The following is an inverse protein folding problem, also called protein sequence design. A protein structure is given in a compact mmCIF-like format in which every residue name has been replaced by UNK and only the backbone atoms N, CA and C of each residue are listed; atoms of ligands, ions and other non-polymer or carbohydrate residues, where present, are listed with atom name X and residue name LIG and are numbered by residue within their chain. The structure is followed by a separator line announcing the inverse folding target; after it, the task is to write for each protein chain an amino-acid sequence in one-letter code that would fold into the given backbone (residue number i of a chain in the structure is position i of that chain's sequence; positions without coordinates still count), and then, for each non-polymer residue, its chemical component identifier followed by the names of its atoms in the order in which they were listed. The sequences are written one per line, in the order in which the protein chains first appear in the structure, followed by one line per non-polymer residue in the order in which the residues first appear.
data_IF_567196063620
#
_entry.id   IF_567196063620
#
_cell.length_a   1.000
_cell.length_b   1.000
_cell.length_c   1.000
_cell.angle_alpha   90.00
_cell.angle_beta   90.00
_cell.angle_gamma   90.00
#
_symmetry.space_group_name_H-M   'P 1'
#
loop_
_entity.id
_entity.type
_entity.pdbx_description
1 polymer ?
#
# COMPACT_ATOMS: atom_id res chain seq x y z
N UNK A 1 6.38 1.61 15.62
CA UNK A 1 7.70 1.49 15.40
C UNK A 1 8.03 0.55 14.66
N UNK A 2 7.27 -0.80 14.75
CA UNK A 2 7.81 -2.16 14.78
C UNK A 2 7.41 -2.41 13.57
N UNK A 3 6.55 -2.22 12.77
CA UNK A 3 6.27 -2.29 11.43
C UNK A 3 6.94 -1.31 10.51
N UNK A 4 7.32 -0.32 10.80
CA UNK A 4 8.39 0.44 9.79
C UNK A 4 9.88 -0.28 9.82
N UNK A 5 10.15 -0.86 10.54
CA UNK A 5 11.43 -1.55 10.47
C UNK A 5 11.67 -2.90 10.14
N UNK A 6 10.58 -3.82 10.15
CA UNK A 6 10.15 -5.09 10.19
C UNK A 6 10.04 -4.76 8.65
N UNK A 7 9.16 -4.11 7.76
CA UNK A 7 8.99 -3.90 6.42
C UNK A 7 10.26 -3.14 5.91
N UNK A 8 11.66 -2.33 6.30
CA UNK A 8 12.70 -1.90 5.97
C UNK A 8 13.69 -2.87 6.00
N UNK A 9 13.25 -4.13 6.74
CA UNK A 9 14.59 -5.16 6.85
C UNK A 9 14.01 -5.54 5.70
N UNK A 10 12.75 -6.47 5.61
CA UNK A 10 12.45 -7.47 4.44
C UNK A 10 12.52 -6.64 3.07
N UNK A 11 12.46 -4.98 3.02
CA UNK A 11 13.03 -4.61 1.91
C UNK A 11 14.38 -4.61 1.43
N UNK A 12 15.44 -4.80 2.54
CA UNK A 12 16.61 -4.32 2.65
C UNK A 12 17.14 -5.93 1.86
N UNK A 13 16.56 -6.90 2.11
CA UNK A 13 16.62 -8.31 2.15
C UNK A 13 16.79 -8.32 0.29
N UNK A 14 15.67 -7.91 -0.61
CA UNK A 14 15.35 -8.61 -1.82
C UNK A 14 15.93 -6.40 -2.58
N UNK A 15 15.84 -5.63 -2.07
CA UNK A 15 16.45 -4.19 -2.12
C UNK A 15 17.12 -3.41 -1.90
N UNK A 16 17.99 -3.64 -1.63
CA UNK A 16 18.98 -2.70 -0.45
C UNK A 16 19.34 -1.43 -0.61
N UNK A 17 19.21 -0.98 -1.95
CA UNK A 17 19.51 0.35 -2.65
C UNK A 17 18.29 1.39 -2.17
N UNK A 18 17.34 0.64 -2.19
CA UNK A 18 15.97 1.15 -1.75
C UNK A 18 15.70 1.39 -0.79
N UNK A 19 15.89 0.41 0.19
CA UNK A 19 16.10 -0.07 1.95
C UNK A 19 16.91 1.44 2.53
N UNK A 20 18.24 1.59 1.64
CA UNK A 20 18.96 2.49 2.23
C UNK A 20 18.32 4.06 1.66
N UNK A 21 17.73 3.84 0.49
CA UNK A 21 17.40 5.23 0.46
C UNK A 21 16.00 6.24 1.04
N UNK A 22 15.07 4.83 1.19
CA UNK A 22 13.86 4.99 2.66
C UNK A 22 13.99 5.24 3.77
N UNK A 23 15.38 4.43 3.89
CA UNK A 23 15.98 4.67 5.45
C UNK A 23 16.67 6.34 6.00
N UNK A 24 17.02 6.84 4.55
CA UNK A 24 17.70 8.19 4.73
C UNK A 24 16.88 9.12 4.90
N UNK A 25 15.66 8.76 4.07
CA UNK A 25 14.51 9.92 3.58
C UNK A 25 14.25 11.15 5.04
N UNK A 26 14.32 12.05 5.13
CA UNK A 26 13.87 12.87 5.94
C UNK A 26 12.69 12.41 6.71
N UNK A 27 12.34 12.89 7.48
CA UNK A 27 11.03 12.64 8.03
C UNK A 27 9.70 13.48 7.46
N UNK A 28 9.10 13.54 6.51
CA UNK A 28 8.22 14.31 5.71
C UNK A 28 7.19 14.38 6.86
N UNK A 29 6.70 16.11 6.41
CA UNK A 29 5.89 16.54 7.89
C UNK A 29 4.19 16.83 7.29
N UNK A 30 4.22 16.97 5.72
CA UNK A 30 3.25 17.14 4.97
C UNK A 30 2.61 15.96 4.47
N UNK A 31 2.76 14.76 4.90
CA UNK A 31 1.64 13.40 5.06
C UNK A 31 1.63 13.39 6.32
N UNK A 32 0.52 13.14 6.82
CA UNK A 32 -0.43 12.68 8.05
C UNK A 32 -0.91 10.31 8.08
N UNK A 33 -0.67 9.93 8.89
CA UNK A 33 -1.84 9.01 8.84
C UNK A 33 -2.72 9.54 9.93
N UNK A 34 -3.51 9.64 9.22
CA UNK A 34 -5.33 9.69 9.88
C UNK A 34 -5.94 7.94 9.76
N UNK A 35 -6.75 7.59 10.86
CA UNK A 35 -7.88 6.41 11.21
C UNK A 35 -8.61 6.94 10.25
N UNK A 36 -9.33 5.84 9.54
CA UNK A 36 -10.47 5.80 8.99
C UNK A 36 -11.75 5.26 9.81
N UNK A 37 -12.58 5.88 9.66
CA UNK A 37 -14.03 5.28 10.77
C UNK A 37 -14.28 3.85 11.11
N UNK A 38 -13.39 2.85 10.06
CA UNK A 38 -13.40 1.02 10.38
C UNK A 38 -12.17 0.69 11.43
N UNK A 39 -10.93 2.23 11.09
CA UNK A 39 -9.86 2.08 12.41
C UNK A 39 -8.71 1.13 11.12
N UNK A 40 -8.58 1.65 9.63
CA UNK A 40 -7.56 1.54 9.03
C UNK A 40 -6.96 2.90 8.83
N UNK A 41 -5.72 2.60 8.70
CA UNK A 41 -4.88 3.62 8.73
C UNK A 41 -5.08 4.59 6.98
N UNK A 42 -4.57 5.38 7.15
CA UNK A 42 -5.00 6.26 5.40
C UNK A 42 -3.61 7.22 5.52
N UNK A 43 -3.14 7.35 3.95
CA UNK A 43 -2.32 9.09 4.18
C UNK A 43 -3.11 10.12 4.17
N UNK A 44 -2.93 11.31 4.46
CA UNK A 44 -3.33 12.81 4.51
C UNK A 44 -2.18 13.73 3.93
N UNK A 45 -2.87 14.72 2.67
CA UNK A 45 -1.92 15.83 2.67
C UNK A 45 -2.46 16.88 2.84
N UNK A 46 -2.59 17.88 3.41
CA UNK A 46 -3.38 18.77 4.21
C UNK A 46 -4.78 18.45 3.90
N UNK A 47 -5.88 18.99 3.39
CA UNK A 47 -7.09 18.11 3.96
C UNK A 47 -8.09 17.23 3.15
N UNK A 48 -6.65 16.92 2.27
CA UNK A 48 -7.62 15.90 0.85
C UNK A 48 -6.25 14.52 1.93
N UNK A 49 -7.48 13.34 2.13
CA UNK A 49 -7.48 12.66 2.48
C UNK A 49 -6.98 11.32 0.83
N UNK A 50 -6.25 10.63 1.06
CA UNK A 50 -5.86 9.78 -0.27
C UNK A 50 -6.35 8.36 -0.31
N UNK A 51 -7.19 8.15 0.35
CA UNK A 51 -8.14 7.00 0.59
C UNK A 51 -9.44 7.28 1.29
N UNK A 52 -10.53 6.69 1.61
CA UNK A 52 -11.85 6.71 1.96
C UNK A 52 -11.70 6.59 3.71
N UNK A 53 -12.26 7.91 4.06
CA UNK A 53 -12.51 8.20 5.41
C UNK A 53 -13.41 7.17 5.83
N UNK A 54 -14.01 6.22 5.44
CA UNK A 54 -14.48 5.22 6.29
C UNK A 54 -14.53 3.92 5.97
N UNK A 55 -14.08 3.49 4.55
CA UNK A 55 -13.67 1.92 4.51
C UNK A 55 -12.42 1.75 3.38
N UNK A 56 -11.27 2.06 3.61
CA UNK A 56 -10.45 1.76 2.41
C UNK A 56 -9.97 0.26 1.79
N UNK A 57 -10.36 -0.16 2.60
CA UNK A 57 -10.35 -1.87 2.37
C UNK A 57 -11.38 -2.02 0.75
N UNK A 58 -12.65 -1.93 1.72
CA UNK A 58 -13.89 -1.91 0.81
C UNK A 58 -13.48 -0.95 -0.79
N UNK A 59 -13.37 -0.03 -0.70
CA UNK A 59 -13.09 1.16 -1.86
C UNK A 59 -11.83 0.12 -2.62
N UNK A 60 -10.99 -0.57 -2.12
CA UNK A 60 -9.77 -0.88 -2.93
C UNK A 60 -10.60 -2.71 -3.64
N UNK A 61 -11.47 -3.10 -2.54
CA UNK A 61 -12.01 -3.99 -3.19
C UNK A 61 -12.91 -4.10 -4.65
N UNK A 62 -13.26 -2.37 -4.30
CA UNK A 62 -14.46 -2.64 -5.55
C UNK A 62 -13.71 -2.13 -6.24
N UNK A 63 -12.48 -1.85 -6.49
CA UNK A 63 -11.59 -0.74 -7.60
C UNK A 63 -10.90 -1.54 -8.36
N UNK A 64 -10.61 -3.15 -7.72
CA UNK A 64 -10.24 -3.96 -8.36
C UNK A 64 -11.42 -5.16 -8.89
N UNK A 65 -12.81 -5.18 -8.21
CA UNK A 65 -13.61 -5.88 -8.57
C UNK A 65 -13.84 -6.62 -9.98
N UNK A 66 -13.67 -5.40 -11.08
CA UNK A 66 -13.93 -6.07 -12.91
C UNK A 66 -12.39 -5.93 -13.39
N UNK A 67 -11.41 -5.86 -12.32
CA UNK A 67 -9.87 -5.86 -13.36
C UNK A 67 -9.74 -7.15 -13.07
N UNK A 68 -9.68 -7.88 -14.57
CA UNK A 68 -8.72 -9.41 -14.93
C UNK A 68 -7.95 -9.34 -15.54
N UNK A 69 -6.63 -10.39 -14.84
CA UNK A 69 -5.14 -10.45 -15.02
C UNK A 69 -5.51 -11.72 -15.89
N UNK A 70 -4.62 -11.59 -17.14
CA UNK A 70 -4.66 -12.84 -17.52
C UNK A 70 -3.62 -13.22 -16.95
N UNK A 71 -3.06 -14.92 -17.28
CA UNK A 71 -1.73 -15.74 -16.72
C UNK A 71 -1.01 -14.73 -17.25
N UNK A 72 -0.31 -14.57 -18.33
CA UNK A 72 0.80 -14.03 -18.82
C UNK A 72 0.98 -12.41 -18.55
N UNK A 73 -0.58 -12.11 -18.09
CA UNK A 73 -0.18 -10.44 -17.25
C UNK A 73 0.68 -9.69 -15.98
N UNK A 74 0.79 -9.03 -16.27
CA UNK A 74 1.87 -8.55 -15.15
C UNK A 74 0.79 -7.03 -14.57
N UNK A 75 0.06 -6.87 -13.28
CA UNK A 75 -0.61 -5.59 -13.12
C UNK A 75 0.62 -4.74 -13.10
N UNK A 76 0.12 -3.73 -13.70
CA UNK A 76 1.31 -2.06 -13.32
C UNK A 76 0.44 -1.47 -12.27
N UNK A 77 0.90 -0.82 -11.10
CA UNK A 77 0.46 0.23 -10.33
C UNK A 77 0.34 1.37 -10.54
N UNK A 78 -0.17 2.48 -10.94
CA UNK A 78 -0.50 3.94 -10.40
C UNK A 78 -0.29 4.46 -9.16
N UNK A 79 0.68 4.70 -8.91
CA UNK A 79 0.86 5.29 -7.41
C UNK A 79 0.10 4.22 -6.29
N UNK A 80 1.46 4.38 -5.05
CA UNK A 80 1.47 3.02 -4.37
C UNK A 80 0.15 3.67 -3.00
N UNK A 81 0.18 5.08 -2.26
CA UNK A 81 -0.81 5.24 -1.16
C UNK A 81 -0.26 4.67 -0.24
N UNK A 82 -0.73 3.74 0.43
CA UNK A 82 -1.18 2.74 1.43
C UNK A 82 -0.79 1.62 0.99
N UNK A 83 -1.61 1.20 -0.33
CA UNK A 83 -1.62 -0.06 -0.85
C UNK A 83 -2.27 -1.09 -0.94
N UNK A 84 -3.47 -0.42 -0.21
CA UNK A 84 -4.64 -1.53 -0.41
C UNK A 84 -5.40 -2.23 -1.30
N UNK A 85 -5.47 -1.30 -2.37
CA UNK A 85 -5.72 -2.36 -4.09
C UNK A 85 -4.23 -2.66 -4.20
N UNK A 86 -3.00 -2.78 -3.83
CA UNK A 86 -1.95 -3.79 -4.16
C UNK A 86 -2.50 -5.13 -3.30
N UNK A 87 -3.28 -5.40 -1.89
CA UNK A 87 -3.22 -5.94 -1.38
C UNK A 87 -4.24 -6.95 -2.06
N UNK A 88 -5.24 -6.18 -2.12
CA UNK A 88 -6.90 -6.64 -2.77
C UNK A 88 -6.16 -7.62 -4.32
N UNK A 89 -5.33 -6.79 -5.22
CA UNK A 89 -4.69 -7.48 -5.99
C UNK A 89 -4.02 -8.89 -6.22
N UNK A 90 -3.35 -8.95 -4.71
CA UNK A 90 -2.37 -10.07 -4.18
C UNK A 90 -2.85 -11.05 -3.97
N UNK A 91 -4.31 -10.81 -3.16
CA UNK A 91 -5.31 -11.68 -2.62
C UNK A 91 -5.72 -12.39 -3.94
N UNK A 92 -6.46 -11.76 -5.22
CA UNK A 92 -7.03 -11.60 -6.02
C UNK A 92 -6.56 -12.89 -6.88
N UNK A 93 -5.30 -12.47 -7.42
CA UNK A 93 -4.15 -13.30 -7.83
C UNK A 93 -3.51 -13.78 -8.09
N UNK A 94 -2.46 -13.67 -6.51
CA UNK A 94 -1.31 -14.01 -6.07
C UNK A 94 -1.66 -15.22 -5.56
N UNK A 95 -3.33 -15.91 -4.81
CA UNK A 95 -3.44 -16.90 -4.39
C UNK A 95 -2.80 -18.38 -4.91
N UNK A 96 -1.49 -18.33 -5.41
CA UNK A 96 -1.03 -19.45 -5.97
C UNK A 96 0.42 -20.03 -5.29
N UNK A 97 0.32 -20.09 -3.88
CA UNK A 97 1.63 -21.32 -3.65
C UNK A 97 1.39 -21.67 -2.04
N UNK A 98 0.46 -23.38 -1.92
CA UNK A 98 0.95 -24.28 -1.72
C UNK A 98 0.11 -25.26 -1.84
#
# INVERSE_FOLDING_TARGET
MQLFNKNLDLLRSHQPALANRVEREPRQNIVRTKMSKDGNPIPQIGSVSLHSNYNPTKEAEDAVLDYCLDNNQKPVIYGLGFGYHVLEILKKYHCKEV
#
